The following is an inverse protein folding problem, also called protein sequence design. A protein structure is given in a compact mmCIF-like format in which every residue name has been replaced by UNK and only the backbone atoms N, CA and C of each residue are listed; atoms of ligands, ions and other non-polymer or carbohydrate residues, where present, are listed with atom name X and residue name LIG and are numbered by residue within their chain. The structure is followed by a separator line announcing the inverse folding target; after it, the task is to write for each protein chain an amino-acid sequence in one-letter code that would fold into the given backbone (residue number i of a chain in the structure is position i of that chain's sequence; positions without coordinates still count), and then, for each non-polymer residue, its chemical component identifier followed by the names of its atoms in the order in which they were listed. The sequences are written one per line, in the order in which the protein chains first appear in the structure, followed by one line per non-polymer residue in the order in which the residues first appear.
data_IF_875256568084
#
_entry.id   IF_875256568084
#
_cell.length_a   1.000
_cell.length_b   1.000
_cell.length_c   1.000
_cell.angle_alpha   90.00
_cell.angle_beta   90.00
_cell.angle_gamma   90.00
#
_symmetry.space_group_name_H-M   'P 1'
#
loop_
_entity.id
_entity.type
_entity.pdbx_description
1 polymer ?
#
# COMPACT_ATOMS: atom_id res chain seq x y z
N UNK A 1 -0.40 21.99 -7.77
CA UNK A 1 0.46 21.80 -6.43
C UNK A 1 0.11 19.94 -6.55
N UNK A 2 1.47 19.36 -6.10
CA UNK A 2 1.21 17.71 -5.96
C UNK A 2 0.65 17.67 -4.66
N UNK A 3 0.10 16.67 -4.87
CA UNK A 3 -0.76 16.35 -3.64
C UNK A 3 0.40 14.78 -2.88
N UNK A 4 1.07 15.22 -1.89
CA UNK A 4 2.24 14.30 -1.94
C UNK A 4 1.83 14.24 -0.41
N UNK A 5 2.83 12.81 -0.40
CA UNK A 5 2.58 12.46 1.00
C UNK A 5 3.49 13.06 2.12
N UNK A 6 3.76 13.54 3.19
CA UNK A 6 4.53 14.27 4.22
C UNK A 6 4.30 14.49 5.28
N UNK A 7 5.11 14.24 6.38
CA UNK A 7 4.94 14.18 7.43
C UNK A 7 4.98 12.85 8.56
N UNK A 8 4.89 12.82 9.45
CA UNK A 8 4.93 11.93 10.27
C UNK A 8 3.61 11.77 11.56
N UNK A 9 3.60 10.95 12.03
CA UNK A 9 2.45 10.49 13.06
C UNK A 9 3.04 9.68 13.96
N UNK A 10 2.53 9.68 15.35
CA UNK A 10 2.78 7.90 15.74
C UNK A 10 1.05 7.87 16.65
N UNK A 11 0.60 6.61 15.83
CA UNK A 11 -0.96 6.53 16.30
C UNK A 11 -0.94 5.38 17.42
N UNK A 12 -1.93 5.24 18.22
CA UNK A 12 -2.30 3.89 19.10
C UNK A 12 -2.96 3.18 18.07
N UNK A 13 -3.06 1.81 18.07
CA UNK A 13 -3.39 0.50 17.22
C UNK A 13 -4.54 0.23 18.71
N UNK A 14 -5.64 -0.56 18.94
CA UNK A 14 -6.09 -0.87 19.95
C UNK A 14 -6.43 -2.13 19.62
N UNK A 15 -6.95 -2.86 20.75
CA UNK A 15 -7.17 -4.80 21.29
C UNK A 15 -7.55 -5.03 19.37
N UNK A 16 -8.83 -4.55 19.46
CA UNK A 16 -9.49 -4.76 17.41
C UNK A 16 -8.91 -4.40 16.79
N UNK A 17 -7.55 -4.01 16.31
CA UNK A 17 -6.45 -3.62 15.74
C UNK A 17 -7.05 -2.27 15.21
N UNK A 18 -7.72 -1.32 15.52
CA UNK A 18 -8.10 -0.43 14.99
C UNK A 18 -7.32 0.93 14.83
N UNK A 19 -6.88 1.57 13.57
CA UNK A 19 -5.69 3.01 13.79
C UNK A 19 -6.61 3.66 13.33
N UNK A 20 -6.19 4.75 13.54
CA UNK A 20 -6.65 6.49 13.12
C UNK A 20 -5.46 6.65 11.97
N UNK A 21 -5.66 6.78 10.56
CA UNK A 21 -4.97 7.54 9.49
C UNK A 21 -4.92 9.00 9.87
N UNK A 22 -3.33 9.19 9.80
CA UNK A 22 -3.30 10.95 10.46
C UNK A 22 -4.30 11.50 9.44
N UNK A 23 -4.49 12.91 10.08
CA UNK A 23 -5.33 13.59 8.56
C UNK A 23 -4.09 14.40 7.34
N UNK A 24 -3.23 14.42 7.97
CA UNK A 24 -2.77 15.12 6.78
C UNK A 24 -2.16 13.77 5.82
N UNK A 25 -2.40 12.49 5.78
CA UNK A 25 -2.33 11.46 5.14
C UNK A 25 -3.44 10.93 4.49
N UNK A 26 -4.66 11.05 5.17
CA UNK A 26 -5.79 10.92 4.65
C UNK A 26 -6.65 12.35 3.63
N UNK A 27 -5.91 13.25 3.91
CA UNK A 27 -6.17 14.80 3.03
C UNK A 27 -5.76 14.15 2.07
N UNK A 28 -4.37 13.84 1.81
CA UNK A 28 -4.05 13.14 0.09
C UNK A 28 -4.88 12.36 -0.45
N UNK A 29 -5.23 11.45 0.64
CA UNK A 29 -5.73 10.11 -0.10
C UNK A 29 -7.01 10.72 -1.07
N UNK A 30 -7.79 11.22 0.21
CA UNK A 30 -9.44 11.85 -0.46
C UNK A 30 -8.96 12.84 -1.85
N UNK A 31 -7.74 13.39 -1.85
CA UNK A 31 -7.53 14.40 -3.18
C UNK A 31 -7.24 13.99 -4.56
N UNK A 32 -6.36 12.12 -4.09
CA UNK A 32 -6.21 11.68 -5.13
C UNK A 32 -7.34 10.38 -5.31
N UNK A 33 -8.04 10.20 -4.89
CA UNK A 33 -8.55 8.77 -5.01
C UNK A 33 -10.29 8.90 -4.57
N UNK A 34 -11.18 8.93 -4.94
CA UNK A 34 -12.63 9.14 -4.47
C UNK A 34 -12.84 7.74 -3.30
N UNK A 35 -12.22 6.81 -3.68
CA UNK A 35 -12.60 5.34 -2.84
C UNK A 35 -12.00 5.77 -1.66
N UNK A 36 -13.11 5.52 -0.66
CA UNK A 36 -12.88 5.48 1.51
C UNK A 36 -11.69 4.70 1.48
N UNK A 37 -10.63 4.41 1.22
CA UNK A 37 -10.08 3.54 1.38
C UNK A 37 -8.56 3.68 0.73
N UNK A 38 -7.68 2.99 1.69
CA UNK A 38 -5.99 2.94 1.07
C UNK A 38 -5.38 1.35 1.06
N UNK A 39 -4.49 1.20 0.29
CA UNK A 39 -3.66 -0.17 -0.24
C UNK A 39 -2.75 -0.14 0.82
N UNK A 40 -2.80 -1.16 1.74
CA UNK A 40 -1.66 -1.49 2.31
C UNK A 40 -1.10 -2.29 2.27
N UNK A 41 -0.10 -2.45 1.99
CA UNK A 41 1.06 -3.81 1.62
C UNK A 41 2.82 -4.32 2.94
N UNK A 42 3.11 -5.66 2.57
CA UNK A 42 4.51 -5.61 3.09
C UNK A 42 5.28 -4.92 2.55
N UNK A 43 6.23 -4.19 3.22
CA UNK A 43 7.76 -3.80 2.53
C UNK A 43 8.26 -4.83 2.63
N UNK A 44 9.19 -5.02 1.31
CA UNK A 44 10.00 -5.93 0.29
C UNK A 44 11.31 -6.22 1.13
N UNK A 45 12.16 -5.16 1.95
CA UNK A 45 12.95 -5.55 2.69
C UNK A 45 12.90 -5.02 4.16
N UNK A 46 12.35 -4.22 4.40
CA UNK A 46 12.54 -3.73 5.88
C UNK A 46 11.10 -4.40 6.77
N UNK A 47 10.75 -4.66 7.78
CA UNK A 47 9.81 -5.03 8.73
C UNK A 47 9.12 -3.88 8.67
N UNK A 48 8.37 -3.42 7.63
CA UNK A 48 6.90 -1.98 7.69
C UNK A 48 6.35 -2.67 7.27
N UNK A 49 5.11 -1.55 7.19
CA UNK A 49 4.37 -1.82 5.61
C UNK A 49 4.19 -0.09 5.15
N UNK A 50 3.79 -0.30 3.52
CA UNK A 50 3.77 0.38 2.94
C UNK A 50 1.97 1.19 2.62
N UNK A 51 1.50 1.80 2.63
CA UNK A 51 0.33 2.33 1.75
C UNK A 51 0.27 3.52 1.12
N UNK A 52 -0.86 3.34 0.28
CA UNK A 52 -0.79 4.36 -1.14
C UNK A 52 -2.31 4.05 -1.39
N UNK A 53 -2.49 5.01 -2.17
CA UNK A 53 -4.08 5.45 -2.68
C UNK A 53 -4.74 4.31 -3.83
N UNK A 54 -5.61 3.98 -3.95
CA UNK A 54 -6.29 2.84 -5.34
C UNK A 54 -5.60 3.50 -6.58
N UNK A 55 -5.17 5.08 -6.85
CA UNK A 55 -4.85 5.54 -8.01
C UNK A 55 -3.79 5.36 -8.49
N UNK A 56 -2.73 4.88 -7.48
CA UNK A 56 -1.06 4.82 -7.06
C UNK A 56 -0.75 3.56 -7.06
N UNK A 57 -1.89 2.46 -6.96
CA UNK A 57 -2.07 1.24 -7.12
C UNK A 57 -2.23 1.11 -8.62
N UNK A 58 -3.07 1.74 -9.25
CA UNK A 58 -3.27 1.39 -10.45
C UNK A 58 -2.02 1.65 -11.48
N UNK A 59 -1.11 2.79 -11.09
CA UNK A 59 -0.29 3.16 -11.53
C UNK A 59 0.90 2.28 -11.41
N UNK A 60 1.20 1.27 -10.30
CA UNK A 60 2.18 0.22 -10.32
C UNK A 60 1.60 -0.77 -11.21
N UNK A 61 0.63 -1.32 -11.20
CA UNK A 61 0.39 -2.62 -12.49
C UNK A 61 0.00 -1.84 -13.83
N UNK A 62 -0.03 -0.70 -13.81
CA UNK A 62 0.38 0.25 -15.45
C UNK A 62 1.78 -0.66 -15.73
N UNK A 63 2.97 0.20 -15.02
CA UNK A 63 4.39 0.37 -14.93
C UNK A 63 4.35 -1.55 -14.95
N UNK A 64 3.79 -2.35 -13.92
CA UNK A 64 4.36 -3.56 -14.11
C UNK A 64 4.41 -4.29 -15.33
N UNK A 65 2.99 -3.90 -16.03
CA UNK A 65 2.70 -4.50 -17.33
C UNK A 65 3.39 -4.26 -18.41
N UNK A 66 3.89 -2.71 -18.13
CA UNK A 66 5.01 -1.83 -19.70
C UNK A 66 6.36 -2.58 -19.41
N UNK A 67 6.66 -3.16 -18.15
CA UNK A 67 7.81 -3.90 -17.83
C UNK A 67 7.42 -5.58 -18.69
N UNK A 68 6.94 -5.86 -18.00
CA UNK A 68 6.41 -7.16 -19.16
C UNK A 68 6.88 -7.30 -20.44
N UNK A 69 6.00 -5.69 -21.34
CA UNK A 69 6.33 -6.14 -22.70
C UNK A 69 7.73 -5.76 -23.34
N UNK A 70 8.24 -5.26 -22.11
CA UNK A 70 9.86 -4.82 -22.60
C UNK A 70 11.06 -6.07 -21.98
N UNK A 71 10.24 -6.80 -21.52
CA UNK A 71 11.11 -7.77 -21.73
C UNK A 71 11.00 -8.78 -22.54
N UNK A 72 9.49 -9.04 -22.67
CA UNK A 72 9.26 -9.47 -23.53
C UNK A 72 9.83 -9.37 -25.13
N UNK A 73 9.87 -8.08 -25.42
CA UNK A 73 10.81 -7.84 -26.64
C UNK A 73 12.10 -7.94 -26.79
N UNK A 74 12.57 -7.69 -25.69
CA UNK A 74 14.04 -7.67 -24.79
C UNK A 74 14.63 -9.59 -25.20
N UNK A 75 14.13 -10.51 -24.95
CA UNK A 75 14.07 -11.78 -24.80
C UNK A 75 13.41 -12.74 -25.91
N UNK A 76 12.65 -12.25 -26.49
CA UNK A 76 12.22 -12.94 -27.46
C UNK A 76 11.42 -14.50 -27.28
N UNK A 77 11.59 -14.62 -26.01
CA UNK A 77 10.89 -15.71 -25.39
C UNK A 77 9.66 -16.18 -24.75
N UNK A 78 8.93 -15.27 -24.86
CA UNK A 78 7.10 -15.26 -23.94
C UNK A 78 7.73 -15.71 -22.74
N UNK A 79 8.91 -15.69 -22.07
CA UNK A 79 9.16 -16.15 -20.72
C UNK A 79 8.59 -14.73 -19.74
N UNK A 80 7.62 -14.77 -19.37
CA UNK A 80 6.92 -14.19 -18.25
C UNK A 80 7.38 -14.58 -16.65
N UNK A 81 8.34 -14.87 -16.24
CA UNK A 81 8.57 -15.28 -14.81
C UNK A 81 8.64 -14.37 -13.82
N UNK A 82 9.57 -13.41 -14.46
CA UNK A 82 9.96 -12.68 -14.01
C UNK A 82 9.00 -11.07 -13.78
N UNK A 83 8.01 -11.11 -14.57
CA UNK A 83 7.16 -10.22 -14.24
C UNK A 83 5.56 -10.97 -13.44
N UNK A 84 5.46 -12.39 -13.46
CA UNK A 84 4.94 -12.91 -12.28
C UNK A 84 5.61 -12.90 -11.11
N UNK A 85 6.71 -12.65 -11.12
CA UNK A 85 7.40 -13.07 -9.76
C UNK A 85 7.57 -11.49 -9.06
N UNK A 86 7.49 -9.88 -9.74
CA UNK A 86 7.12 -8.77 -9.44
C UNK A 86 5.75 -8.93 -8.94
N UNK A 87 5.00 -8.96 -9.83
CA UNK A 87 2.97 -8.52 -9.14
C UNK A 87 3.34 -9.51 -7.58
N UNK A 88 3.45 -10.75 -7.67
CA UNK A 88 3.62 -11.81 -6.18
C UNK A 88 3.98 -10.49 -5.30
N UNK A 89 5.03 -10.31 -5.55
CA UNK A 89 5.83 -8.94 -4.32
C UNK A 89 5.11 -7.68 -4.77
N UNK A 90 4.37 -7.04 -5.37
CA UNK A 90 3.92 -5.54 -5.26
C UNK A 90 2.53 -5.79 -4.97
N UNK A 91 1.69 -7.12 -5.42
CA UNK A 91 0.09 -7.11 -5.21
C UNK A 91 -0.44 -8.53 -4.21
N UNK A 92 0.37 -9.54 -4.16
CA UNK A 92 -0.03 -10.67 -3.61
C UNK A 92 0.62 -10.32 -2.12
N UNK A 93 0.99 -9.42 -1.25
CA UNK A 93 0.58 -9.01 -0.08
C UNK A 93 0.31 -7.65 0.07
N UNK A 94 -0.64 -7.28 -0.59
CA UNK A 94 -1.75 -6.22 -0.19
C UNK A 94 -3.06 -6.43 -0.13
N UNK A 95 -3.87 -5.13 0.27
CA UNK A 95 -5.25 -5.70 0.93
C UNK A 95 -5.56 -4.31 0.71
N UNK A 96 -6.80 -3.91 0.14
CA UNK A 96 -7.66 -2.90 0.12
C UNK A 96 -8.49 -2.74 1.81
N UNK A 97 -8.07 -2.12 2.28
CA UNK A 97 -8.23 -1.63 3.48
C UNK A 97 -9.47 -0.27 3.75
N UNK A 98 -11.08 -0.27 3.86
CA UNK A 98 -11.67 0.99 3.82
C UNK A 98 -11.50 1.52 5.41
N UNK A 99 -11.54 2.58 5.31
CA UNK A 99 -11.67 3.79 6.71
C UNK A 99 -12.87 3.89 6.37
N UNK A 100 -13.03 4.54 7.82
CA UNK A 100 -14.47 4.92 8.34
C UNK A 100 -14.78 6.37 8.07
N UNK A 101 -16.05 7.27 8.47
CA UNK A 101 -15.75 8.26 8.57
C UNK A 101 -14.88 9.08 9.31
N UNK A 102 -14.61 8.76 10.13
CA UNK A 102 -13.89 9.27 11.37
C UNK A 102 -12.07 8.73 10.83
N UNK A 103 -11.86 8.27 9.94
CA UNK A 103 -10.63 8.11 9.30
C UNK A 103 -9.94 7.05 9.64
N UNK A 104 -10.43 6.31 10.85
CA UNK A 104 -10.07 4.99 11.23
C UNK A 104 -10.08 2.99 10.05
N UNK A 105 -8.70 2.65 10.18
CA UNK A 105 -9.06 1.66 9.65
C UNK A 105 -9.00 0.06 10.74
N UNK A 106 -9.24 -0.80 10.36
CA UNK A 106 -8.97 -2.15 10.79
C UNK A 106 -7.34 -2.77 10.04
N UNK A 107 -6.13 -2.54 10.92
CA UNK A 107 -5.47 -3.03 10.28
C UNK A 107 -5.63 -4.63 10.53
N UNK A 108 -5.22 -5.80 9.07
CA UNK A 108 -5.37 -6.92 9.41
C UNK A 108 -4.42 -7.41 9.65
N UNK A 109 -4.84 -8.71 10.53
CA UNK A 109 -3.83 -9.49 10.83
C UNK A 109 -2.57 -9.81 10.61
N UNK A 110 -2.51 -10.05 9.46
CA UNK A 110 -0.98 -10.62 8.84
C UNK A 110 -0.46 -9.61 8.75
N UNK A 111 -0.81 -8.48 8.12
CA UNK A 111 -0.57 -6.59 7.73
C UNK A 111 0.40 -6.63 9.18
N UNK A 112 -0.59 -6.26 10.57
CA UNK A 112 0.39 -6.02 11.74
C UNK A 112 1.49 -6.93 11.75
N UNK A 113 1.70 -8.47 11.65
CA UNK A 113 2.64 -9.22 12.06
C UNK A 113 3.95 -9.08 11.13
N UNK A 114 3.27 -8.45 9.60
CA UNK A 114 4.30 -8.14 8.76
C UNK A 114 5.18 -7.24 9.09
N UNK A 115 4.26 -5.85 9.45
CA UNK A 115 4.78 -4.44 10.12
C UNK A 115 5.60 -4.36 11.27
N UNK A 116 5.09 -5.32 12.09
CA UNK A 116 5.42 -5.78 13.73
C UNK A 116 5.25 -4.47 14.34
N UNK A 117 3.73 -4.26 14.20
CA UNK A 117 3.10 -3.40 14.47
C UNK A 117 1.82 -4.14 15.55
N UNK A 118 2.11 -3.30 17.19
CA UNK A 118 1.85 -4.27 18.47
C UNK A 118 0.65 -2.88 18.56
N UNK A 119 0.67 -2.27 19.82
CA UNK A 119 0.15 -1.38 20.20
C UNK A 119 0.37 0.08 19.25
N UNK A 120 1.59 0.40 18.94
CA UNK A 120 1.62 1.97 18.10
C UNK A 120 1.48 1.59 16.85
N UNK A 121 1.68 2.65 15.84
CA UNK A 121 1.72 2.61 13.97
C UNK A 121 2.34 3.91 14.20
N UNK A 122 3.96 4.17 13.95
CA UNK A 122 4.48 5.06 13.56
C UNK A 122 4.33 5.16 12.06
N UNK A 123 3.77 6.62 11.52
CA UNK A 123 3.93 7.11 10.46
C UNK A 123 5.13 7.74 9.57
N UNK A 124 5.43 7.22 8.77
CA UNK A 124 6.46 8.52 8.03
C UNK A 124 6.45 8.46 6.40
#
# INVERSE_FOLDING_TARGET
MEHLFNGSALNAVDAKGRLSIPAFIRSVVERRSDAKAIVVGAHEVDPCLTAYDRGYARHLHIENERRRLLEEGQSGSGDNVGHFRRARRTFGLTEDVPYDPSGRIILPPMMRRKGRIEDLALFV
#
